data_IF_369996148679
#
_entry.id   IF_369996148679
#
_cell.length_a   1.000
_cell.length_b   1.000
_cell.length_c   1.000
_cell.angle_alpha   90.00
_cell.angle_beta   90.00
_cell.angle_gamma   90.00
#
_symmetry.space_group_name_H-M   'P 1'
#
loop_
_entity.id
_entity.type
_entity.pdbx_description
1 polymer ?
#
# COMPACT_ATOMS: atom_id res chain seq x y z
N UNK A 1 15.75 -7.68 -21.50
CA UNK A 1 16.51 -8.60 -20.22
C UNK A 1 16.69 -8.31 -18.85
N UNK A 2 16.04 -6.65 -19.23
CA UNK A 2 16.25 -6.41 -17.54
C UNK A 2 14.72 -6.25 -16.80
N UNK A 3 13.95 -6.84 -17.33
CA UNK A 3 12.85 -7.36 -16.46
C UNK A 3 12.61 -8.11 -15.11
N UNK A 4 13.73 -8.56 -14.49
CA UNK A 4 13.66 -8.95 -13.72
C UNK A 4 14.17 -8.20 -12.67
N UNK A 5 14.57 -6.93 -12.80
CA UNK A 5 15.17 -5.75 -11.74
C UNK A 5 13.65 -5.16 -11.30
N UNK A 6 13.06 -5.05 -11.76
CA UNK A 6 11.18 -4.49 -11.13
C UNK A 6 11.12 -5.26 -9.94
N UNK A 7 10.86 -6.51 -10.32
CA UNK A 7 10.20 -7.69 -9.02
C UNK A 7 11.36 -7.52 -8.09
N UNK A 8 12.85 -7.84 -8.19
CA UNK A 8 13.79 -7.65 -7.84
C UNK A 8 14.37 -6.43 -5.97
N UNK A 9 13.76 -5.31 -7.01
CA UNK A 9 13.73 -4.01 -6.43
C UNK A 9 12.31 -4.05 -5.61
N UNK A 10 11.30 -4.25 -6.06
CA UNK A 10 10.36 -4.45 -5.22
C UNK A 10 10.53 -4.94 -4.07
N UNK A 11 11.21 -6.55 -4.13
CA UNK A 11 10.94 -7.69 -2.97
C UNK A 11 12.33 -7.04 -2.08
N UNK A 12 13.26 -6.19 -2.66
CA UNK A 12 14.41 -5.57 -1.77
C UNK A 12 13.87 -4.72 -1.26
N UNK A 13 12.77 -3.49 -1.42
CA UNK A 13 12.74 -2.41 -0.80
C UNK A 13 11.44 -2.85 -0.05
N UNK A 14 10.66 -4.03 0.11
CA UNK A 14 9.67 -4.37 0.76
C UNK A 14 9.98 -4.59 2.26
N UNK A 15 11.48 -5.70 2.22
CA UNK A 15 12.14 -6.23 3.40
C UNK A 15 12.96 -4.93 3.52
N UNK A 16 13.58 -4.56 3.13
CA UNK A 16 14.23 -2.82 3.55
C UNK A 16 13.59 -1.76 4.52
N UNK A 17 12.43 -1.57 4.12
CA UNK A 17 11.78 -0.10 4.42
C UNK A 17 10.26 -0.51 5.32
N UNK A 18 9.93 -2.00 6.05
CA UNK A 18 9.56 -2.14 7.27
C UNK A 18 8.91 -1.24 8.33
N UNK A 19 10.67 -1.30 8.76
CA UNK A 19 10.78 0.68 9.82
C UNK A 19 10.41 1.70 9.20
N UNK A 20 10.28 2.16 8.26
CA UNK A 20 9.85 3.16 7.93
C UNK A 20 8.15 3.63 8.28
N UNK A 21 7.28 2.48 8.25
CA UNK A 21 5.85 2.38 8.50
C UNK A 21 5.59 2.00 10.00
N UNK A 22 6.82 1.85 10.74
CA UNK A 22 7.02 1.52 12.31
C UNK A 22 6.92 2.98 12.87
N UNK A 23 7.85 3.61 11.95
CA UNK A 23 8.46 5.20 12.51
C UNK A 23 7.59 6.42 12.64
N UNK A 24 7.07 6.25 10.89
CA UNK A 24 6.09 7.41 10.65
C UNK A 24 4.59 7.09 10.53
N UNK A 25 3.75 5.89 10.83
CA UNK A 25 2.83 5.24 10.83
C UNK A 25 2.35 5.02 9.52
N UNK A 26 1.61 3.77 9.43
CA UNK A 26 1.44 2.85 8.15
C UNK A 26 0.63 3.68 7.14
N UNK A 27 -0.91 4.09 7.93
CA UNK A 27 -1.10 5.22 7.29
C UNK A 27 -0.57 6.49 6.17
N UNK A 28 0.10 7.42 7.06
CA UNK A 28 0.72 8.46 6.41
C UNK A 28 1.61 8.07 5.34
N UNK A 29 2.58 6.56 5.61
CA UNK A 29 3.38 6.07 4.06
C UNK A 29 2.16 5.62 3.20
N UNK A 30 1.31 5.03 2.78
CA UNK A 30 0.66 4.69 2.58
C UNK A 30 -0.30 5.06 1.44
N UNK A 31 -0.88 6.65 2.63
CA UNK A 31 -0.87 7.82 1.15
C UNK A 31 -0.24 8.33 0.45
N UNK A 32 1.39 8.22 1.24
CA UNK A 32 2.37 8.90 -0.11
C UNK A 32 3.21 8.05 -1.34
N UNK A 33 2.76 7.17 -0.35
CA UNK A 33 2.90 6.09 -1.95
C UNK A 33 2.04 6.02 -2.91
N UNK A 34 0.68 6.28 -2.41
CA UNK A 34 0.01 6.59 -3.64
C UNK A 34 0.45 7.87 -4.59
N UNK A 35 0.93 9.01 -3.80
CA UNK A 35 1.60 10.04 -4.34
C UNK A 35 2.15 9.97 -5.31
N UNK A 36 3.19 9.21 -4.84
CA UNK A 36 4.47 8.83 -5.65
C UNK A 36 4.09 7.76 -6.87
N UNK A 37 3.25 6.71 -6.22
CA UNK A 37 2.65 5.90 -7.69
C UNK A 37 1.93 6.67 -8.74
N UNK A 38 1.36 7.87 -8.29
CA UNK A 38 0.30 8.50 -9.37
C UNK A 38 1.71 9.73 -9.90
N UNK A 39 3.03 10.04 -9.22
CA UNK A 39 3.84 10.49 -10.24
C UNK A 39 4.74 9.48 -10.96
N UNK A 40 5.21 8.16 -10.76
CA UNK A 40 5.79 7.39 -11.00
C UNK A 40 4.66 7.31 -12.70
N UNK A 41 3.32 6.81 -12.59
CA UNK A 41 2.60 6.81 -13.78
C UNK A 41 2.59 8.10 -14.84
N UNK A 42 2.82 8.94 -14.13
CA UNK A 42 2.81 10.18 -15.00
C UNK A 42 4.13 10.24 -15.64
N UNK A 43 5.15 10.16 -15.27
CA UNK A 43 6.55 9.65 -15.67
C UNK A 43 6.87 8.86 -16.77
N UNK A 44 6.13 7.81 -16.59
CA UNK A 44 6.40 6.54 -17.37
C UNK A 44 5.13 6.79 -19.06
N UNK A 45 4.41 7.54 -18.43
CA UNK A 45 3.71 8.65 -20.04
C UNK A 45 4.45 9.05 -20.43
N UNK A 46 5.04 10.05 -19.92
CA UNK A 46 6.29 11.30 -20.29
C UNK A 46 7.27 10.09 -21.49
N UNK A 47 7.58 9.47 -20.93
CA UNK A 47 9.08 8.88 -21.09
C UNK A 47 8.47 8.01 -22.18
N UNK A 48 7.45 7.14 -22.10
CA UNK A 48 6.78 6.48 -23.28
C UNK A 48 6.58 7.32 -24.52
N UNK A 49 6.02 8.58 -24.34
CA UNK A 49 5.91 9.26 -25.42
C UNK A 49 7.09 10.05 -26.00
N UNK A 50 7.86 10.18 -25.00
CA UNK A 50 9.74 10.97 -25.29
C UNK A 50 10.66 9.76 -26.31
N UNK A 51 10.19 8.36 -26.07
CA UNK A 51 10.51 7.34 -26.83
C UNK A 51 11.80 7.02 -26.15
N UNK A 52 11.97 7.47 -25.24
CA UNK A 52 13.38 6.88 -23.92
C UNK A 52 13.30 6.16 -23.21
N UNK A 53 13.86 5.12 -23.94
CA UNK A 53 14.36 3.95 -22.86
C UNK A 53 14.68 3.85 -21.67
N UNK A 54 15.44 4.68 -21.77
CA UNK A 54 17.03 4.47 -19.93
C UNK A 54 15.50 5.74 -19.03
N UNK A 55 14.94 6.90 -19.52
CA UNK A 55 14.05 7.43 -18.58
C UNK A 55 12.57 6.62 -18.45
N UNK A 56 12.07 5.66 -19.52
CA UNK A 56 11.14 4.64 -19.29
C UNK A 56 11.52 3.78 -17.56
N UNK A 57 12.38 2.79 -18.16
CA UNK A 57 13.17 1.86 -16.97
C UNK A 57 13.46 2.66 -15.87
N UNK A 58 14.01 3.92 -16.04
CA UNK A 58 13.79 4.30 -14.30
C UNK A 58 12.72 4.82 -13.58
N UNK A 59 11.76 5.05 -14.09
CA UNK A 59 10.34 5.22 -13.75
C UNK A 59 9.96 3.99 -13.76
N UNK A 60 10.22 2.83 -14.17
CA UNK A 60 9.28 1.70 -13.79
C UNK A 60 10.06 1.18 -12.75
N UNK A 61 11.36 1.41 -12.33
CA UNK A 61 12.27 1.00 -11.09
C UNK A 61 11.55 1.55 -9.92
N UNK A 62 11.04 2.47 -9.99
CA UNK A 62 11.22 3.98 -9.14
C UNK A 62 9.62 3.05 -8.82
N UNK A 63 8.35 3.35 -9.34
CA UNK A 63 7.35 2.04 -8.89
C UNK A 63 7.40 0.98 -8.74
N UNK A 64 8.64 0.28 -9.15
CA UNK A 64 8.55 -0.67 -8.02
C UNK A 64 9.46 -0.76 -6.83
N UNK A 65 9.74 0.01 -6.21
CA UNK A 65 10.58 0.52 -5.45
C UNK A 65 9.53 0.95 -4.09
N UNK A 66 8.31 2.24 -4.81
CA UNK A 66 7.34 2.61 -4.16
C UNK A 66 6.24 1.38 -3.84
N UNK A 67 6.24 0.80 -4.76
CA UNK A 67 5.21 -0.48 -4.54
C UNK A 67 5.56 -1.39 -3.45
N UNK A 68 7.09 -1.82 -3.42
CA UNK A 68 7.68 -2.23 -2.20
C UNK A 68 7.70 -1.73 -1.11
N UNK A 69 7.52 -0.77 -0.53
CA UNK A 69 7.51 0.34 0.50
C UNK A 69 5.79 0.22 1.15
N UNK A 70 4.73 0.80 -0.05
CA UNK A 70 3.67 0.46 0.14
C UNK A 70 3.17 -0.81 0.40
N UNK A 71 3.66 -1.79 0.26
CA UNK A 71 3.28 -3.57 0.58
C UNK A 71 3.76 -3.50 2.19
N UNK A 72 5.06 -2.99 2.44
CA UNK A 72 5.42 -3.18 3.45
C UNK A 72 4.58 -2.62 5.05
N UNK A 73 4.06 -1.22 4.45
CA UNK A 73 3.34 -0.54 5.23
C UNK A 73 1.85 -1.27 5.67
N UNK A 74 1.14 -1.49 4.42
CA UNK A 74 0.07 -1.90 4.24
C UNK A 74 -0.15 -3.58 4.99
N UNK A 75 1.12 -4.22 5.51
CA UNK A 75 0.74 -5.18 6.09
C UNK A 75 1.37 -5.44 7.50
N UNK A 76 2.23 -4.23 7.64
CA UNK A 76 1.98 -3.81 9.32
C UNK A 76 1.23 -3.35 9.69
N UNK A 77 0.71 -2.65 9.23
CA UNK A 77 -0.90 -1.35 9.60
C UNK A 77 -2.02 -2.79 10.23
N UNK A 78 -1.88 -3.96 9.51
CA UNK A 78 -3.46 -4.78 10.13
C UNK A 78 -2.85 -5.06 11.31
N UNK A 79 -1.36 -5.66 12.10
CA UNK A 79 -1.57 -6.28 13.26
C UNK A 79 -1.67 -5.04 14.30
N UNK A 80 -0.64 -3.50 14.00
CA UNK A 80 -1.21 -2.84 14.87
C UNK A 80 -2.59 -1.83 15.37
N UNK A 81 -3.40 -2.22 14.16
CA UNK A 81 -4.65 -1.97 14.41
C UNK A 81 -5.40 -3.08 15.05
N UNK A 82 -5.07 -4.36 15.04
CA UNK A 82 -6.17 -5.53 15.34
C UNK A 82 -5.50 -5.39 17.00
N UNK A 83 -4.44 -4.89 17.65
CA UNK A 83 -3.54 -5.18 18.71
C UNK A 83 -4.56 -3.67 19.56
N UNK A 84 -5.10 -2.63 18.55
CA UNK A 84 -5.37 -1.84 19.73
C UNK A 84 -7.15 -1.83 19.35
N UNK A 85 -7.62 -2.89 18.97
CA UNK A 85 -8.78 -3.06 18.39
C UNK A 85 -9.59 -3.65 19.42
N UNK A 86 -9.01 -5.16 19.33
CA UNK A 86 -9.52 -6.33 20.37
C UNK A 86 -9.32 -5.97 21.56
N UNK A 87 -8.83 -5.16 22.60
CA UNK A 87 -9.14 -5.15 23.92
C UNK A 87 -10.50 -4.38 24.08
N UNK A 88 -10.74 -3.63 23.05
CA UNK A 88 -12.13 -2.70 23.02
C UNK A 88 -13.46 -3.59 22.67
N UNK A 89 -13.25 -4.67 21.69
CA UNK A 89 -13.82 -5.33 21.00
C UNK A 89 -14.08 -6.83 22.22
N UNK A 90 -13.04 -7.22 22.94
CA UNK A 90 -13.51 -8.25 23.76
C UNK A 90 -12.33 -8.06 25.25
N UNK A 91 -13.25 -6.70 25.88
CA UNK A 91 -12.60 -6.56 27.08
C UNK A 91 -12.92 -7.78 28.61
N UNK A 92 -13.71 -8.85 27.98
CA UNK A 92 -13.50 -9.65 29.00
C UNK A 92 -12.67 -11.16 28.43
N UNK A 93 -11.75 -10.69 27.65
CA UNK A 93 -10.68 -11.95 27.22
C UNK A 93 -8.98 -11.06 28.46
N UNK A 94 -8.71 -11.65 29.10
CA UNK A 94 -7.12 -11.67 29.41
C UNK A 94 -6.28 -11.55 28.26
N UNK A 95 -4.96 -10.20 29.11
CA UNK A 95 -4.55 -9.81 28.34
C UNK A 95 -3.63 -10.82 27.25
N UNK A 96 -3.22 -11.70 27.75
CA UNK A 96 -2.25 -12.73 26.99
C UNK A 96 -3.31 -13.40 25.83
N UNK A 97 -4.92 -13.76 26.07
CA UNK A 97 -5.94 -14.30 25.05
C UNK A 97 -6.37 -12.67 24.43
N UNK A 98 -6.84 -12.11 24.26
CA UNK A 98 -6.04 -10.34 23.76
C UNK A 98 -5.20 -10.34 22.53
N UNK A 99 -3.78 -10.63 23.06
CA UNK A 99 -2.95 -10.36 22.28
C UNK A 99 -2.90 -12.04 20.99
N UNK A 100 -3.19 -12.45 21.51
CA UNK A 100 -3.22 -14.15 20.58
C UNK A 100 -4.60 -14.51 19.41
N UNK A 101 -5.61 -13.18 19.87
CA UNK A 101 -6.90 -12.84 19.11
C UNK A 101 -6.46 -12.17 18.05
N UNK A 102 -5.69 -11.12 18.53
CA UNK A 102 -5.67 -10.18 17.93
C UNK A 102 -4.27 -10.52 16.68
N UNK A 103 -3.53 -11.40 16.40
CA UNK A 103 -2.32 -12.14 16.07
C UNK A 103 -3.36 -12.95 14.62
N UNK A 104 -3.84 -13.56 15.56
CA UNK A 104 -5.06 -14.49 14.27
C UNK A 104 -5.83 -13.68 13.62
N UNK A 105 -6.75 -12.87 14.54
CA UNK A 105 -7.51 -11.98 12.88
C UNK A 105 -6.42 -11.12 12.20
N UNK A 106 -5.47 -10.67 12.86
CA UNK A 106 -4.62 -10.21 11.73
C UNK A 106 -3.83 -10.75 10.94
N UNK A 107 -3.62 -12.30 11.06
CA UNK A 107 -3.55 -13.01 10.00
C UNK A 107 -4.52 -13.64 9.01
N UNK A 108 -5.54 -13.55 9.72
CA UNK A 108 -6.82 -13.87 8.62
C UNK A 108 -6.76 -12.83 7.72
N UNK A 109 -6.71 -11.34 8.12
CA UNK A 109 -7.04 -10.69 7.28
C UNK A 109 -5.60 -10.00 6.45
N UNK A 110 -4.63 -10.34 6.67
CA UNK A 110 -3.67 -10.74 5.54
C UNK A 110 -3.76 -11.66 4.83
N UNK A 111 -4.33 -12.75 5.09
CA UNK A 111 -4.31 -13.57 4.32
C UNK A 111 -5.80 -13.54 3.41
N UNK A 112 -6.72 -12.51 3.90
CA UNK A 112 -7.86 -12.52 3.03
C UNK A 112 -7.34 -10.96 1.69
N UNK A 113 -6.75 -10.65 2.41
CA UNK A 113 -6.19 -9.05 1.26
C UNK A 113 -5.14 -9.12 0.55
N UNK A 114 -4.06 -10.45 1.10
CA UNK A 114 -3.35 -10.66 0.11
C UNK A 114 -3.93 -11.59 -1.19
N UNK A 115 -5.12 -12.21 -1.01
CA UNK A 115 -6.01 -13.11 -2.20
C UNK A 115 -6.56 -12.37 -2.94
N UNK A 116 -7.38 -11.25 -2.56
CA UNK A 116 -7.44 -10.26 -2.93
C UNK A 116 -6.70 -9.77 -4.01
N UNK A 117 -5.48 -9.17 -3.80
CA UNK A 117 -4.20 -8.67 -4.30
C UNK A 117 -3.94 -10.13 -5.08
N UNK A 118 -3.93 -10.51 -5.22
CA UNK A 118 -3.35 -11.92 -6.55
C UNK A 118 -4.36 -11.62 -7.77
N UNK A 119 -5.30 -11.15 -7.71
CA UNK A 119 -6.39 -11.08 -8.37
C UNK A 119 -5.89 -9.91 -9.43
N UNK A 120 -4.91 -8.68 -8.60
CA UNK A 120 -3.93 -7.79 -9.34
C UNK A 120 -3.12 -8.27 -10.34
N UNK A 121 -2.48 -9.62 -10.14
CA UNK A 121 -1.46 -9.91 -10.82
C UNK A 121 -2.12 -10.32 -12.32
N UNK A 122 -3.65 -10.88 -12.35
CA UNK A 122 -4.34 -11.25 -13.57
C UNK A 122 -4.59 -9.66 -14.14
N UNK A 123 -5.17 -9.15 -13.36
CA UNK A 123 -6.21 -7.65 -13.77
C UNK A 123 -5.07 -7.07 -14.75
N UNK A 124 -3.99 -6.62 -13.83
CA UNK A 124 -3.20 -5.72 -14.72
C UNK A 124 -2.66 -5.86 -15.68
N UNK A 125 -1.76 -6.81 -16.05
CA UNK A 125 -1.48 -7.35 -17.56
C UNK A 125 -2.47 -7.09 -18.40
N UNK A 126 -3.40 -7.71 -18.03
CA UNK A 126 -4.59 -7.84 -19.03
C UNK A 126 -5.38 -6.72 -19.81
N UNK A 127 -5.03 -5.79 -18.42
CA UNK A 127 -5.44 -4.37 -19.00
C UNK A 127 -4.96 -3.16 -20.10
N UNK A 128 -4.15 -3.49 -20.00
CA UNK A 128 -2.41 -3.10 -20.42
C UNK A 128 -2.61 -4.11 -21.94
N UNK A 129 -3.17 -5.01 -22.07
CA UNK A 129 -3.37 -5.88 -23.93
C UNK A 129 -4.41 -5.41 -24.09
N UNK A 130 -5.39 -5.12 -23.03
CA UNK A 130 -6.91 -4.80 -23.59
C UNK A 130 -6.77 -3.40 -24.69
N UNK A 131 -5.96 -2.50 -23.40
CA UNK A 131 -5.57 -1.01 -23.80
C UNK A 131 -4.73 -0.91 -25.63
N UNK A 132 -3.81 -1.92 -25.55
CA UNK A 132 -3.28 -1.92 -26.63
C UNK A 132 -3.83 -2.34 -28.18
N UNK A 133 -4.57 -3.50 -27.54
CA UNK A 133 -5.49 -4.23 -28.50
C UNK A 133 -7.05 -2.71 -29.24
N UNK A 134 -7.33 -2.33 -27.94
CA UNK A 134 -8.13 -1.52 -28.35
C UNK A 134 -7.55 -0.17 -29.27
N UNK A 135 -6.49 0.70 -28.42
CA UNK A 135 -6.16 1.72 -28.86
C UNK A 135 -4.59 1.86 -29.74
N UNK A 136 -4.24 0.91 -29.84
CA UNK A 136 -2.65 0.52 -30.31
C UNK A 136 -1.34 1.49 -29.25
N UNK A 137 -1.86 1.98 -27.88
CA UNK A 137 -1.17 2.34 -27.00
C UNK A 137 -1.85 2.14 -25.39
N UNK A 138 -0.19 1.84 -24.64
CA UNK A 138 -0.87 1.19 -23.50
C UNK A 138 -1.36 2.65 -22.73
N UNK A 139 -1.62 3.87 -23.33
CA UNK A 139 -1.71 5.13 -22.50
C UNK A 139 -3.05 4.88 -21.58
N UNK A 140 -4.45 4.26 -22.37
CA UNK A 140 -5.94 4.20 -21.84
C UNK A 140 -5.45 3.49 -20.13
N UNK A 141 -4.60 2.42 -20.10
CA UNK A 141 -4.24 1.49 -18.90
C UNK A 141 -3.58 2.37 -17.80
N UNK A 142 -2.58 2.96 -18.04
CA UNK A 142 -2.13 3.98 -17.32
C UNK A 142 -2.87 5.36 -16.69
N UNK A 143 -3.88 5.74 -17.76
CA UNK A 143 -4.51 6.61 -17.10
C UNK A 143 -5.59 6.26 -16.35
N UNK A 144 -6.26 4.62 -16.39
CA UNK A 144 -6.95 4.29 -15.56
C UNK A 144 -6.66 3.96 -14.09
N UNK A 145 -4.87 3.14 -14.22
CA UNK A 145 -4.08 3.31 -13.15
C UNK A 145 -3.95 4.64 -12.36
N UNK A 146 -4.02 5.74 -12.52
CA UNK A 146 -3.82 6.94 -12.02
C UNK A 146 -5.06 7.83 -11.73
N UNK A 147 -5.98 7.37 -12.62
CA UNK A 147 -7.35 7.39 -11.33
C UNK A 147 -7.56 6.52 -10.63
N UNK A 148 -7.08 5.73 -10.59
CA UNK A 148 -7.28 4.37 -9.43
C UNK A 148 -6.17 4.57 -8.50
N UNK A 149 -5.18 5.55 -8.43
CA UNK A 149 -4.46 5.51 -7.54
C UNK A 149 -4.65 6.89 -6.55
N UNK A 150 -5.11 8.16 -7.57
CA UNK A 150 -6.25 9.23 -7.14
C UNK A 150 -7.26 8.88 -6.31
N UNK A 151 -7.81 7.91 -6.55
CA UNK A 151 -9.32 7.43 -5.73
C UNK A 151 -8.38 6.82 -3.97
N UNK A 152 -7.71 5.69 -4.52
CA UNK A 152 -6.96 5.22 -3.60
C UNK A 152 -6.48 6.10 -2.45
N UNK A 153 -5.84 7.49 -3.06
CA UNK A 153 -4.90 8.39 -2.39
C UNK A 153 -6.18 8.85 -1.22
N UNK A 154 -6.73 9.51 -1.76
CA UNK A 154 -8.29 10.35 -1.57
C UNK A 154 -9.08 9.33 -0.43
N UNK A 155 -8.84 7.97 -0.42
CA UNK A 155 -9.88 7.31 0.85
C UNK A 155 -8.40 7.03 1.56
N UNK A 156 -7.37 6.64 1.54
CA UNK A 156 -6.39 7.03 3.00
C UNK A 156 -6.90 8.05 3.45
N UNK A 157 -6.82 9.42 2.85
CA UNK A 157 -6.59 10.30 3.29
C UNK A 157 -8.03 10.56 4.43
N UNK A 158 -8.85 10.38 3.69
CA UNK A 158 -10.26 10.30 4.54
C UNK A 158 -10.60 9.50 5.92
N UNK A 159 -9.69 7.88 5.65
CA UNK A 159 -10.15 7.33 6.56
C UNK A 159 -8.99 7.41 7.67
N UNK A 160 -7.75 7.66 7.22
CA UNK A 160 -6.60 7.18 7.93
C UNK A 160 -5.22 8.53 8.09
N UNK A 161 -5.72 9.18 7.25
CA UNK A 161 -4.41 10.81 7.52
C UNK A 161 -5.41 11.74 8.12
N UNK A 162 -6.32 12.29 7.76
CA UNK A 162 -7.58 13.27 8.38
C UNK A 162 -7.33 13.28 9.66
N UNK A 163 -7.31 14.42 10.44
CA UNK A 163 -7.87 14.39 11.95
C UNK A 163 -8.48 14.32 12.02
N UNK A 164 -8.88 13.49 13.02
CA UNK A 164 -10.49 12.81 13.68
C UNK A 164 -10.69 11.37 12.74
N UNK A 165 -9.41 11.05 11.72
CA UNK A 165 -9.57 9.81 11.10
C UNK A 165 -9.14 8.46 12.11
N UNK A 166 -9.66 7.24 11.40
CA UNK A 166 -9.79 5.84 12.44
C UNK A 166 -8.32 6.10 13.41
N UNK A 167 -6.85 6.21 12.78
CA UNK A 167 -5.90 5.88 13.00
C UNK A 167 -5.76 7.17 14.25
N UNK A 168 -6.24 8.40 13.68
CA UNK A 168 -5.91 9.48 15.01
C UNK A 168 -7.09 9.43 16.03
N UNK A 169 -8.23 8.73 15.97
CA UNK A 169 -8.74 7.90 17.44
C UNK A 169 -7.93 7.07 17.72
N UNK A 170 -7.38 6.23 17.43
CA UNK A 170 -6.51 4.88 17.56
C UNK A 170 -5.29 5.43 18.51
N UNK A 171 -4.78 6.31 18.00
CA UNK A 171 -2.85 6.80 18.29
C UNK A 171 -3.16 7.71 19.71
N UNK A 172 -4.69 8.59 19.96
CA UNK A 172 -5.38 9.35 21.13
C UNK A 172 -5.41 8.20 22.43
N UNK A 173 -6.12 7.31 21.71
CA UNK A 173 -6.32 6.02 22.74
C UNK A 173 -5.35 5.24 23.50
N UNK A 174 -4.53 4.71 22.94
CA UNK A 174 -2.98 4.36 22.85
C UNK A 174 -2.34 5.52 23.78
N UNK A 175 -2.29 6.87 23.64
CA UNK A 175 -1.94 7.66 24.36
C UNK A 175 -2.04 8.16 25.81
N UNK A 176 -3.71 7.60 26.18
CA UNK A 176 -4.03 7.83 26.95
C UNK A 176 -4.06 6.64 28.14
N UNK A 177 -3.67 5.16 27.61
CA UNK A 177 -4.18 3.98 27.93
C UNK A 177 -2.51 3.91 28.32
N UNK A 178 -1.71 4.47 28.35
CA UNK A 178 -0.20 4.71 28.26
C UNK A 178 0.33 5.57 29.97
N UNK A 179 -0.97 6.57 29.36
CA UNK A 179 -0.68 7.98 30.37
C UNK A 179 -1.00 7.32 32.03
N UNK A 180 -2.11 6.30 31.88
CA UNK A 180 -3.21 5.84 33.16
C UNK A 180 -2.49 4.79 33.64
N UNK A 181 -1.15 3.87 32.97
CA UNK A 181 -0.61 2.74 33.60
C UNK A 181 0.67 3.22 34.26
#
# INVERSE_FOLDING_TARGET
TFVFLGPLVGAISRAATGWVSDRWGGGRVTFWVFIFMMIGVVGVMYFLQAASWWGFLGMFIFMFFVTGVGNASTIQMIPSIMRSEIPRLMPELGKPEQVRQAEKESAAIVGFTSAIAAYGAFFIPKSFGSAIAATGSPMAALIGFFIFYASCAVLTWFVYTRPGGLLHAIERMQKSTLATA
#
